data_IF_034072261799
#
_entry.id   IF_034072261799
#
_cell.length_a   1.000
_cell.length_b   1.000
_cell.length_c   1.000
_cell.angle_alpha   90.00
_cell.angle_beta   90.00
_cell.angle_gamma   90.00
#
_symmetry.space_group_name_H-M   'P 1'
#
loop_
_entity.id
_entity.type
_entity.pdbx_description
1 polymer ?
#
# COMPACT_ATOMS: atom_id res chain seq x y z
N UNK A 1 -2.76 -14.37 1.31
CA UNK A 1 -3.06 -13.33 1.12
C UNK A 1 -2.19 -12.33 1.87
N UNK A 2 -1.71 -11.49 1.67
CA UNK A 2 -0.59 -10.65 2.91
C UNK A 2 -1.04 -9.50 2.29
N UNK A 3 -1.43 -8.80 3.97
CA UNK A 3 -2.18 -7.25 3.29
C UNK A 3 -0.61 -6.22 4.14
N UNK A 4 -0.47 -4.88 3.81
CA UNK A 4 0.51 -4.37 4.06
C UNK A 4 0.17 -3.03 4.08
N UNK A 5 0.72 -1.97 4.81
CA UNK A 5 0.04 -0.94 4.64
C UNK A 5 -0.09 0.05 6.35
N UNK A 6 -0.61 1.64 6.32
CA UNK A 6 -0.44 1.73 7.48
C UNK A 6 -1.54 1.42 8.69
N UNK A 7 -2.00 2.62 9.72
CA UNK A 7 -2.73 1.60 10.72
C UNK A 7 -4.22 1.41 10.22
N UNK A 8 -4.86 1.99 8.67
CA UNK A 8 -5.43 1.04 8.64
C UNK A 8 -5.83 -0.38 8.29
N UNK A 9 -4.50 -0.80 7.98
CA UNK A 9 -4.33 -2.25 7.33
C UNK A 9 -3.98 -3.05 8.68
N UNK A 10 -3.36 -2.18 9.60
CA UNK A 10 -2.71 -2.82 10.88
C UNK A 10 -4.20 -2.83 12.28
N UNK A 11 -4.56 -2.02 12.07
CA UNK A 11 -6.47 -1.97 12.74
C UNK A 11 -7.36 -2.78 12.45
N UNK A 12 -7.18 -3.26 11.12
CA UNK A 12 -8.23 -4.09 10.33
C UNK A 12 -8.56 -5.89 10.54
N UNK A 13 -9.27 -6.53 11.32
CA UNK A 13 -8.84 -8.18 11.55
C UNK A 13 -9.25 -8.32 10.42
N UNK A 14 -8.58 -8.39 9.07
CA UNK A 14 -8.60 -9.15 7.88
C UNK A 14 -9.10 -10.74 8.13
N UNK A 15 -8.79 -11.44 9.21
CA UNK A 15 -9.02 -12.73 9.47
C UNK A 15 -10.54 -13.27 9.94
N UNK A 16 -11.50 -11.75 9.96
CA UNK A 16 -12.74 -12.02 9.93
C UNK A 16 -13.41 -11.61 8.56
N UNK A 17 -12.66 -11.22 8.01
CA UNK A 17 -13.35 -11.00 6.87
C UNK A 17 -13.02 -11.62 5.45
N UNK A 18 -11.92 -12.32 5.62
CA UNK A 18 -11.02 -12.95 4.21
C UNK A 18 -10.76 -14.64 4.93
N UNK A 19 -10.89 -15.30 3.94
CA UNK A 19 -11.26 -16.92 4.42
C UNK A 19 -9.20 -17.10 3.82
N UNK A 20 -9.02 -18.70 4.11
CA UNK A 20 -7.14 -18.82 4.11
C UNK A 20 -6.27 -18.45 4.72
N UNK A 21 -5.05 -18.47 4.10
CA UNK A 21 -3.85 -17.87 4.63
C UNK A 21 -3.94 -16.49 4.72
N UNK A 22 -4.05 -15.83 5.55
CA UNK A 22 -4.09 -14.41 5.68
C UNK A 22 -2.97 -14.04 6.57
N UNK A 23 -2.47 -13.25 6.13
CA UNK A 23 -0.60 -12.54 6.99
C UNK A 23 -1.42 -10.66 7.29
N UNK A 24 -1.35 -10.22 8.15
CA UNK A 24 -1.43 -9.15 8.55
C UNK A 24 0.22 -8.25 8.78
N UNK A 25 0.59 -7.37 7.79
CA UNK A 25 1.85 -6.97 8.43
C UNK A 25 1.70 -5.44 8.21
N UNK A 26 0.23 -4.62 8.52
CA UNK A 26 -0.08 -3.43 8.87
C UNK A 26 1.22 -3.29 10.23
N UNK A 27 1.44 -1.62 9.82
CA UNK A 27 2.29 -0.60 11.32
C UNK A 27 1.99 0.29 11.01
N UNK A 28 1.65 1.42 11.81
CA UNK A 28 1.53 2.28 12.30
C UNK A 28 1.96 3.78 11.55
N UNK A 29 1.44 4.52 11.05
CA UNK A 29 2.18 6.07 10.92
C UNK A 29 2.68 5.57 9.22
N UNK A 30 2.57 4.07 8.98
CA UNK A 30 4.08 3.88 7.57
C UNK A 30 3.55 5.13 6.46
N UNK A 31 4.94 5.48 5.93
CA UNK A 31 4.50 5.47 4.36
C UNK A 31 4.83 4.26 3.55
N UNK A 32 4.78 4.59 2.05
CA UNK A 32 5.22 3.98 1.11
C UNK A 32 6.21 3.38 1.00
N UNK A 33 7.03 4.33 1.69
CA UNK A 33 8.68 4.12 1.31
C UNK A 33 9.51 3.44 2.65
N UNK A 34 8.45 3.53 3.68
CA UNK A 34 8.71 2.78 4.87
C UNK A 34 8.22 0.93 4.82
N UNK A 35 7.26 0.83 3.81
CA UNK A 35 6.87 -0.42 3.20
C UNK A 35 7.91 -0.97 2.69
N UNK A 36 8.55 0.02 1.43
CA UNK A 36 9.71 -0.41 0.81
C UNK A 36 11.16 -0.60 1.32
N UNK A 37 11.36 -0.42 2.19
CA UNK A 37 12.22 -0.54 2.96
C UNK A 37 12.37 -1.47 3.94
N UNK A 38 11.33 -1.42 4.84
CA UNK A 38 11.38 -3.11 5.21
C UNK A 38 10.24 -4.58 4.47
N UNK A 39 10.62 -4.10 2.93
CA UNK A 39 10.34 -5.36 2.29
C UNK A 39 10.53 -6.49 2.65
N UNK A 40 11.49 -6.94 2.56
CA UNK A 40 12.00 -8.05 2.97
C UNK A 40 11.19 -8.89 4.19
N UNK A 41 11.26 -8.12 5.38
CA UNK A 41 10.75 -8.39 7.01
C UNK A 41 8.88 -8.18 6.89
N UNK A 42 8.50 -7.79 5.71
CA UNK A 42 6.71 -7.95 5.78
C UNK A 42 6.26 -8.06 4.52
N UNK A 43 7.29 -8.46 3.24
CA UNK A 43 6.34 -8.72 2.07
C UNK A 43 6.82 -9.97 1.86
N UNK A 44 8.71 -9.99 1.08
CA UNK A 44 9.63 -11.01 0.18
C UNK A 44 9.30 -12.29 0.84
N UNK A 45 9.72 -12.43 1.93
CA UNK A 45 9.98 -13.77 3.10
C UNK A 45 8.91 -14.81 2.82
N UNK A 46 7.51 -14.11 3.01
CA UNK A 46 5.99 -15.00 3.06
C UNK A 46 5.98 -15.79 1.62
N UNK A 47 6.39 -15.01 0.51
CA UNK A 47 5.89 -15.23 -1.07
C UNK A 47 4.50 -15.43 -1.23
N UNK A 48 3.70 -14.44 -0.88
CA UNK A 48 2.26 -14.44 -1.28
C UNK A 48 2.10 -14.69 -2.34
N UNK A 49 0.70 -15.09 -2.78
CA UNK A 49 0.09 -15.67 -3.97
C UNK A 49 -0.41 -13.74 -4.54
N UNK A 50 -1.17 -12.91 -3.38
CA UNK A 50 -1.46 -11.31 -3.69
C UNK A 50 -1.20 -10.60 -2.14
N UNK A 51 -0.49 -9.62 -2.90
CA UNK A 51 -0.56 -8.24 -1.68
C UNK A 51 -1.79 -7.19 -2.13
N UNK A 52 -2.10 -7.04 -0.61
CA UNK A 52 -3.17 -6.33 -0.72
C UNK A 52 -2.53 -4.89 -0.24
N UNK A 53 -2.14 -3.83 -0.50
CA UNK A 53 -1.42 -2.51 0.15
C UNK A 53 -2.42 -1.36 -0.20
N UNK A 54 -2.71 -0.74 1.50
CA UNK A 54 -2.91 0.37 1.54
C UNK A 54 -1.72 1.33 2.45
N UNK A 55 -1.47 2.65 1.76
CA UNK A 55 -0.52 3.22 2.25
C UNK A 55 -1.21 4.98 1.14
N UNK A 56 -0.58 5.53 1.67
CA UNK A 56 -0.49 7.05 1.20
C UNK A 56 -1.09 8.44 1.62
N UNK A 57 -2.11 8.15 2.43
CA UNK A 57 -2.48 8.82 2.94
C UNK A 57 -1.49 10.45 4.42
N UNK A 58 -1.19 9.29 5.29
CA UNK A 58 0.23 9.51 5.51
C UNK A 58 1.62 10.63 4.92
N UNK A 59 1.62 9.65 3.35
CA UNK A 59 2.35 10.26 2.99
C UNK A 59 2.21 11.40 2.12
N UNK A 60 0.67 11.85 1.82
CA UNK A 60 0.58 12.90 0.94
C UNK A 60 0.77 14.30 2.66
N UNK A 61 0.26 13.74 3.68
CA UNK A 61 -0.29 14.69 4.50
C UNK A 61 0.88 15.10 5.29
N UNK A 62 2.35 14.44 4.86
CA UNK A 62 3.52 14.85 5.13
C UNK A 62 4.56 15.20 4.08
N UNK A 63 4.12 15.79 3.48
CA UNK A 63 4.07 16.98 2.08
C UNK A 63 4.38 16.05 1.02
N UNK A 64 4.78 14.79 0.91
CA UNK A 64 4.85 13.91 -0.63
C UNK A 64 3.86 14.57 -0.91
N UNK A 65 4.00 14.86 -2.59
CA UNK A 65 3.40 14.98 -3.47
C UNK A 65 2.84 13.79 -4.13
N UNK A 66 1.20 13.78 -5.03
CA UNK A 66 0.63 12.36 -6.15
C UNK A 66 1.95 11.90 -6.46
N UNK A 67 2.76 12.62 -7.22
CA UNK A 67 3.60 11.99 -7.86
C UNK A 67 5.13 11.00 -7.27
N UNK A 68 5.55 11.81 -6.16
CA UNK A 68 6.49 11.03 -5.56
C UNK A 68 5.76 9.79 -4.81
N UNK A 69 4.16 9.72 -4.50
CA UNK A 69 3.73 8.33 -4.14
C UNK A 69 3.58 7.59 -5.25
N UNK A 70 3.75 7.89 -6.78
CA UNK A 70 3.48 7.34 -7.65
C UNK A 70 4.81 6.79 -7.97
N UNK A 71 5.85 7.47 -7.64
CA UNK A 71 7.05 6.86 -8.14
C UNK A 71 7.59 5.49 -7.06
N UNK A 72 7.36 5.81 -5.47
CA UNK A 72 7.47 5.45 -4.51
C UNK A 72 6.05 4.06 -4.90
N UNK A 73 5.36 3.84 -5.55
CA UNK A 73 4.16 2.79 -5.92
C UNK A 73 4.91 1.87 -6.75
N UNK A 74 5.62 2.69 -7.75
CA UNK A 74 6.36 1.89 -8.79
C UNK A 74 7.53 0.75 -8.50
N UNK A 75 8.13 1.47 -7.53
CA UNK A 75 9.36 0.82 -6.81
C UNK A 75 9.35 -0.17 -5.75
N UNK A 76 7.82 -0.28 -5.03
CA UNK A 76 7.73 -1.08 -4.76
C UNK A 76 7.05 -2.25 -5.46
N UNK A 77 6.24 -1.81 -6.58
CA UNK A 77 5.70 -3.25 -7.38
C UNK A 77 7.16 -3.79 -7.99
N UNK A 78 7.80 -3.08 -8.70
CA UNK A 78 9.43 -3.54 -9.05
C UNK A 78 9.67 -4.52 -8.20
N UNK A 79 9.81 -4.11 -6.73
CA UNK A 79 10.51 -5.07 -6.12
C UNK A 79 9.55 -6.35 -5.14
N UNK A 80 8.33 -5.76 -5.56
CA UNK A 80 7.30 -7.19 -5.94
C UNK A 80 7.71 -8.23 -6.72
N UNK A 81 7.94 -7.65 -8.09
CA UNK A 81 8.21 -8.52 -9.47
C UNK A 81 9.66 -8.84 -9.53
N UNK A 82 10.10 -8.78 -8.65
CA UNK A 82 11.57 -9.37 -8.24
C UNK A 82 11.94 -10.34 -7.16
N UNK A 83 11.29 -10.43 -6.38
CA UNK A 83 11.97 -10.82 -4.94
C UNK A 83 10.36 -11.78 -5.03
N UNK A 84 9.02 -12.16 -5.48
CA UNK A 84 7.94 -12.61 -5.17
C UNK A 84 7.34 -13.34 -6.31
N UNK A 85 7.56 -14.91 -6.19
CA UNK A 85 7.25 -15.53 -7.57
C UNK A 85 5.74 -15.26 -7.60
N UNK A 86 5.40 -15.28 -8.59
CA UNK A 86 3.63 -15.29 -9.22
C UNK A 86 2.58 -14.23 -8.38
N UNK A 87 3.07 -12.95 -7.83
CA UNK A 87 2.18 -12.54 -6.88
C UNK A 87 1.45 -10.80 -7.76
N UNK A 88 -0.11 -11.41 -7.48
CA UNK A 88 -0.97 -9.96 -7.78
C UNK A 88 -0.69 -8.75 -7.19
N UNK A 89 -0.73 -7.59 -6.92
CA UNK A 89 -0.86 -6.31 -6.19
C UNK A 89 -1.85 -5.88 -6.34
N UNK A 90 -2.78 -5.94 -5.19
CA UNK A 90 -3.90 -4.54 -5.10
C UNK A 90 -3.75 -3.79 -4.70
N UNK A 91 -3.82 -2.25 -5.11
CA UNK A 91 -3.83 -1.29 -4.25
C UNK A 91 -5.46 -0.55 -3.84
N UNK A 92 -5.29 -0.45 -2.59
CA UNK A 92 -7.00 -0.19 -2.30
C UNK A 92 -6.39 1.31 -2.52
N UNK A 93 -7.36 2.35 -2.62
CA UNK A 93 -7.37 3.75 -2.81
C UNK A 93 -7.49 4.57 -1.21
N UNK A 94 -6.43 5.67 -1.53
CA UNK A 94 -6.16 6.14 -0.42
C UNK A 94 -8.24 6.48 -0.24
N UNK A 95 -8.25 6.48 0.94
CA UNK A 95 -9.78 6.89 1.16
C UNK A 95 -10.04 8.44 1.93
N UNK A 96 -11.20 8.89 1.58
CA UNK A 96 -11.28 10.46 2.53
C UNK A 96 -11.29 9.86 4.16
N UNK A 97 -10.67 11.46 4.45
CA UNK A 97 -11.03 11.09 6.24
C UNK A 97 -11.54 12.56 6.33
N UNK A 98 -12.17 12.96 7.64
CA UNK A 98 -12.67 13.96 8.27
C UNK A 98 -10.88 15.22 8.60
N UNK A 99 -10.17 13.82 9.35
CA UNK A 99 -8.71 14.79 9.75
C UNK A 99 -7.90 15.11 8.57
N UNK A 100 -8.15 14.59 7.54
CA UNK A 100 -7.46 14.98 5.95
C UNK A 100 -8.17 15.27 4.99
N UNK A 101 -8.90 15.99 5.20
CA UNK A 101 -10.31 16.17 4.30
C UNK A 101 -9.35 17.61 3.63
N UNK A 102 -8.45 18.37 3.62
CA UNK A 102 -7.84 19.60 3.39
C UNK A 102 -6.90 18.69 2.22
N UNK A 103 -6.68 17.36 2.17
CA UNK A 103 -5.45 17.10 1.32
C UNK A 103 -6.41 16.00 0.17
N UNK A 104 -7.45 16.02 0.21
CA UNK A 104 -8.37 15.01 -0.79
C UNK A 104 -8.43 15.58 -1.76
N UNK A 105 -7.67 16.60 -1.71
CA UNK A 105 -7.49 16.57 -3.99
C UNK A 105 -6.22 16.03 -4.24
N UNK A 106 -5.37 16.05 -3.57
CA UNK A 106 -3.76 15.38 -3.42
C UNK A 106 -4.09 13.53 -3.65
N UNK A 107 -4.56 13.48 -2.55
CA UNK A 107 -4.92 12.26 -2.37
C UNK A 107 -5.82 11.31 -3.53
N UNK A 108 -6.86 11.99 -3.88
CA UNK A 108 -7.54 11.52 -5.48
C UNK A 108 -6.67 11.37 -6.44
N UNK A 109 -6.11 12.14 -6.71
CA UNK A 109 -4.94 12.79 -7.92
C UNK A 109 -4.02 11.46 -7.49
N UNK A 110 -3.23 11.22 -6.63
CA UNK A 110 -2.63 10.05 -6.40
C UNK A 110 -3.16 8.80 -6.86
N UNK A 111 -4.57 8.24 -6.37
CA UNK A 111 -5.37 7.40 -6.72
C UNK A 111 -5.95 7.28 -7.93
N UNK A 112 -5.75 8.55 -8.74
CA UNK A 112 -5.84 8.77 -10.42
C UNK A 112 -4.39 7.97 -10.79
N UNK A 113 -3.39 8.38 -10.73
CA UNK A 113 -1.95 8.47 -11.09
C UNK A 113 -1.84 6.62 -11.20
N UNK A 114 -2.10 5.92 -10.04
CA UNK A 114 -1.60 4.65 -9.78
C UNK A 114 -2.67 3.19 -10.11
N UNK A 115 -4.15 4.10 -10.78
CA UNK A 115 -4.59 3.06 -11.14
C UNK A 115 -4.37 3.37 -12.46
N UNK A 116 -3.99 5.07 -13.29
CA UNK A 116 -3.48 4.81 -14.03
C UNK A 116 -2.34 3.95 -14.67
N UNK A 117 -1.53 4.03 -14.09
CA UNK A 117 -0.17 2.87 -14.23
C UNK A 117 -0.47 1.17 -13.61
N UNK A 118 -1.43 1.10 -12.92
CA UNK A 118 -1.94 -0.50 -12.94
C UNK A 118 -2.76 -0.53 -13.39
N UNK A 119 -2.84 -0.37 -15.08
CA UNK A 119 -3.62 -0.82 -15.99
C UNK A 119 -2.84 -1.25 -17.13
N UNK A 120 -1.60 -0.98 -17.54
CA UNK A 120 -0.52 -1.40 -18.23
C UNK A 120 0.46 -2.14 -17.82
#
# INVERSE_FOLDING_TARGET
MLFVGSSSIRLWPTNKYFSGNIINRGFGGSHLSDIIFYFDEIASKYQPRMIFIYAGDNDIADKKSPMMLLDDFKKFADLVNKKIDECSIVFIPIKPSPSRWGFWGKMKKANSLIKDYAKN
#
